data_IF_839232278181
#
_entry.id   IF_839232278181
#
_cell.length_a   1.000
_cell.length_b   1.000
_cell.length_c   1.000
_cell.angle_alpha   90.00
_cell.angle_beta   90.00
_cell.angle_gamma   90.00
#
_symmetry.space_group_name_H-M   'P 1'
#
loop_
_entity.id
_entity.type
_entity.pdbx_description
1 polymer ?
#
# COMPACT_ATOMS: atom_id res chain seq x y z
N UNK A 1 -5.90 7.90 -18.04
CA UNK A 1 -4.89 8.27 -17.40
C UNK A 1 -4.01 7.64 -16.09
N UNK A 2 -2.78 7.21 -15.84
CA UNK A 2 -2.30 6.35 -14.52
C UNK A 2 -2.19 7.55 -13.62
N UNK A 3 -2.56 6.63 -12.80
CA UNK A 3 -2.24 7.70 -11.16
C UNK A 3 -1.65 6.74 -10.47
N UNK A 4 -1.59 6.87 -9.18
CA UNK A 4 -0.79 6.41 -8.05
C UNK A 4 -1.42 6.47 -6.96
N UNK A 5 -1.39 5.59 -5.85
CA UNK A 5 -1.56 5.77 -4.90
C UNK A 5 -0.93 5.39 -3.74
N UNK A 6 -0.48 5.55 -2.52
CA UNK A 6 0.62 5.13 -1.03
C UNK A 6 -0.49 4.94 -0.59
N UNK A 7 0.23 3.77 0.48
CA UNK A 7 -0.58 3.28 2.06
C UNK A 7 0.76 2.82 2.57
N UNK A 8 0.71 3.44 3.64
CA UNK A 8 2.09 3.21 4.85
C UNK A 8 1.21 2.54 5.58
N UNK A 9 2.12 1.59 6.85
CA UNK A 9 2.08 1.51 8.18
C UNK A 9 2.79 1.12 8.80
N UNK A 10 2.96 0.96 10.17
CA UNK A 10 3.63 -0.23 10.97
C UNK A 10 3.16 -1.47 11.25
N UNK A 11 2.34 -1.43 10.81
CA UNK A 11 1.12 -2.60 10.63
C UNK A 11 0.88 -3.12 9.79
N UNK A 12 1.50 -4.64 8.80
CA UNK A 12 1.25 -4.99 7.59
C UNK A 12 0.12 -5.18 7.40
N UNK A 13 -0.47 -6.24 8.40
CA UNK A 13 -2.13 -6.21 7.75
C UNK A 13 -2.86 -5.05 7.53
N UNK A 14 -2.51 -4.08 8.33
CA UNK A 14 -3.21 -2.88 7.52
C UNK A 14 -2.90 -2.13 6.46
N UNK A 15 -1.85 -2.17 5.84
CA UNK A 15 -1.71 -1.85 4.46
C UNK A 15 -2.15 -3.07 3.41
N UNK A 16 -1.87 -4.41 3.80
CA UNK A 16 -2.79 -5.41 2.97
C UNK A 16 -4.48 -4.71 3.16
N UNK A 17 -5.46 -4.80 4.02
CA UNK A 17 -6.94 -4.12 4.07
C UNK A 17 -6.98 -3.08 3.78
N UNK A 18 -6.08 -1.75 3.51
CA UNK A 18 -6.18 -0.60 2.91
C UNK A 18 -6.24 -0.95 1.02
N UNK A 19 -5.27 -1.53 0.64
CA UNK A 19 -4.94 -2.47 -0.43
C UNK A 19 -6.08 -2.81 -1.00
N UNK A 20 -6.96 -4.44 -0.30
CA UNK A 20 -7.78 -5.02 -0.93
C UNK A 20 -9.16 -3.77 -1.23
N UNK A 21 -9.05 -3.31 0.62
CA UNK A 21 -10.24 -1.78 -0.02
C UNK A 21 -10.14 -0.95 -1.16
N UNK A 22 -9.03 -0.76 -1.45
CA UNK A 22 -9.29 0.86 -2.23
C UNK A 22 -9.28 -0.57 -3.95
N UNK A 23 -8.71 -1.22 -3.98
CA UNK A 23 -9.08 -2.18 -5.13
C UNK A 23 -10.73 -2.16 -5.25
N UNK A 24 -11.48 -3.07 -4.16
CA UNK A 24 -12.80 -3.10 -4.58
C UNK A 24 -13.44 -1.95 -4.73
N UNK A 25 -12.83 -0.57 -4.16
CA UNK A 25 -13.70 0.47 -3.98
C UNK A 25 -13.99 1.05 -5.35
N UNK A 26 -12.32 0.69 -6.16
CA UNK A 26 -11.95 2.01 -7.26
C UNK A 26 -12.79 0.63 -8.39
N UNK A 27 -13.15 -0.83 -8.26
CA UNK A 27 -13.49 -1.81 -9.28
C UNK A 27 -15.24 -1.62 -8.80
N UNK A 28 -16.03 -1.08 -7.90
CA UNK A 28 -17.47 -0.71 -8.20
C UNK A 28 -17.61 0.96 -8.56
N UNK A 29 -16.06 1.83 -8.61
CA UNK A 29 -16.56 3.15 -9.21
C UNK A 29 -16.77 2.78 -10.35
N UNK A 30 -15.60 2.44 -10.91
CA UNK A 30 -15.02 2.37 -12.00
C UNK A 30 -15.48 1.27 -13.11
N UNK A 31 -15.44 -0.34 -12.60
CA UNK A 31 -15.92 -1.26 -13.60
C UNK A 31 -14.57 -1.24 -14.72
N UNK A 32 -15.26 -1.53 -15.50
CA UNK A 32 -14.25 -1.89 -16.91
C UNK A 32 -12.76 -0.82 -17.07
N UNK A 33 -13.39 0.25 -16.74
CA UNK A 33 -12.36 1.08 -16.62
C UNK A 33 -11.03 1.10 -16.16
N UNK A 34 -11.18 0.98 -14.35
CA UNK A 34 -10.03 0.57 -13.58
C UNK A 34 -9.51 -0.76 -14.36
N UNK A 35 -7.90 -0.14 -14.45
CA UNK A 35 -7.03 -0.69 -14.47
C UNK A 35 -5.91 -1.26 -13.38
N UNK A 36 -5.78 -2.02 -12.76
CA UNK A 36 -4.47 -2.04 -11.99
C UNK A 36 -3.06 -2.62 -12.81
N UNK A 37 -1.97 -1.80 -12.55
CA UNK A 37 -0.74 -1.92 -13.42
C UNK A 37 -0.21 -2.68 -12.76
N UNK A 38 0.63 -1.58 -11.50
CA UNK A 38 1.48 -2.48 -10.82
C UNK A 38 1.24 -2.35 -9.30
N UNK A 39 2.17 -3.06 -8.56
CA UNK A 39 2.38 -2.80 -7.01
C UNK A 39 3.99 -2.66 -6.85
N UNK A 40 3.95 -1.76 -5.78
CA UNK A 40 5.78 -1.58 -5.13
C UNK A 40 5.48 -1.67 -3.97
N UNK A 41 6.29 -2.65 -3.46
CA UNK A 41 6.17 -3.08 -1.96
C UNK A 41 7.51 -2.92 -1.32
N UNK A 42 7.51 -2.28 0.11
CA UNK A 42 8.95 -2.00 1.03
C UNK A 42 8.43 -2.05 1.94
N UNK A 43 9.20 -3.31 2.88
CA UNK A 43 9.37 -2.93 4.38
C UNK A 43 10.81 -2.05 4.77
N UNK A 44 10.69 -0.95 5.86
CA UNK A 44 11.88 -0.35 6.04
C UNK A 44 12.35 -0.44 7.40
N UNK A 45 13.27 -0.89 8.37
CA UNK A 45 13.64 -0.63 8.98
C UNK A 45 13.86 0.58 9.43
N UNK A 46 13.31 1.11 10.60
CA UNK A 46 14.01 2.09 11.28
C UNK A 46 15.32 2.27 11.76
N UNK A 47 16.38 2.76 12.19
CA UNK A 47 17.51 3.14 12.49
C UNK A 47 17.88 2.59 13.98
N UNK A 48 18.11 1.44 14.18
CA UNK A 48 18.29 1.30 15.29
C UNK A 48 18.84 2.36 16.59
N UNK A 49 18.14 2.39 17.97
CA UNK A 49 18.02 3.01 19.19
C UNK A 49 18.14 2.16 19.98
N UNK A 50 18.91 2.37 21.06
CA UNK A 50 19.41 1.61 22.20
C UNK A 50 18.19 0.97 22.57
N UNK A 51 16.75 1.92 22.52
CA UNK A 51 15.45 1.27 23.52
C UNK A 51 14.45 0.90 22.21
N UNK A 52 14.97 0.94 20.56
CA UNK A 52 14.01 0.69 19.68
C UNK A 52 13.76 -0.90 19.97
N UNK A 53 12.49 -1.15 19.88
CA UNK A 53 11.67 -2.23 19.53
C UNK A 53 12.22 -2.87 18.03
N UNK A 54 12.22 -4.36 18.34
CA UNK A 54 12.42 -5.09 16.58
C UNK A 54 11.24 -4.83 15.86
N UNK A 55 9.87 -4.57 16.36
CA UNK A 55 8.61 -4.39 15.00
C UNK A 55 8.56 -3.15 14.76
N UNK A 56 9.72 -1.89 15.24
CA UNK A 56 9.56 -0.60 14.15
C UNK A 56 10.06 -0.96 12.97
N UNK A 57 9.04 -1.60 12.31
CA UNK A 57 9.27 -1.57 10.66
C UNK A 57 8.13 -0.80 10.04
N UNK A 58 8.48 -0.08 8.60
CA UNK A 58 7.24 0.91 8.12
C UNK A 58 7.17 0.19 6.66
N UNK A 59 5.70 -0.37 6.78
CA UNK A 59 5.74 -0.85 5.49
C UNK A 59 4.99 0.02 4.64
N UNK A 60 5.16 -0.24 3.69
CA UNK A 60 4.78 0.96 2.38
C UNK A 60 4.33 0.16 0.85
N UNK A 61 3.41 0.52 0.13
CA UNK A 61 2.84 0.07 -0.83
C UNK A 61 2.27 0.98 -1.81
N UNK A 62 2.81 1.37 -2.93
CA UNK A 62 2.06 2.10 -4.47
C UNK A 62 1.68 1.23 -5.32
N UNK A 63 0.06 1.48 -5.21
CA UNK A 63 -0.16 1.02 -6.64
C UNK A 63 -0.52 1.61 -7.47
N UNK A 64 0.24 1.52 -8.62
CA UNK A 64 0.16 2.26 -9.92
C UNK A 64 -1.11 1.74 -11.01
N UNK A 65 -2.20 1.89 -11.37
CA UNK A 65 -3.29 1.75 -11.63
C UNK A 65 -4.01 2.73 -12.83
N UNK A 66 -4.68 2.55 -13.67
CA UNK A 66 -5.36 3.25 -15.00
C UNK A 66 -7.30 3.63 -15.05
N UNK A 67 -7.17 4.59 -14.89
CA UNK A 67 -9.15 4.18 -15.47
C UNK A 67 -9.53 5.53 -16.56
#
# INVERSE_FOLDING_TARGET
MIHTVGFQSHILSSVTENIDKFVEDMTKQHGSTFRFIDIKFAATAKPLESTRKQSDVDYSALIIYEI
#
